data_IF_458853292645
#
_entry.id   IF_458853292645
#
_cell.length_a   1.000
_cell.length_b   1.000
_cell.length_c   1.000
_cell.angle_alpha   90.00
_cell.angle_beta   90.00
_cell.angle_gamma   90.00
#
_symmetry.space_group_name_H-M   'P 1'
#
loop_
_entity.id
_entity.type
_entity.pdbx_description
1 polymer ?
#
# COMPACT_ATOMS: atom_id res chain seq x y z
N UNK A 1 13.95 3.22 -7.38
CA UNK A 1 12.96 4.61 -7.51
C UNK A 1 11.58 4.41 -6.57
N UNK A 2 11.64 4.76 -5.37
CA UNK A 2 10.27 4.46 -5.02
C UNK A 2 9.48 5.49 -5.05
N UNK A 3 7.82 5.88 -5.01
CA UNK A 3 6.61 6.67 -4.97
C UNK A 3 7.46 6.99 -3.59
N UNK A 4 7.98 8.47 -3.06
CA UNK A 4 7.70 8.87 -1.66
C UNK A 4 6.61 8.51 -1.20
N UNK A 5 6.43 8.48 0.12
CA UNK A 5 5.18 8.13 0.92
C UNK A 5 4.05 9.26 0.80
N UNK A 6 4.65 10.71 0.93
CA UNK A 6 4.10 11.73 0.66
C UNK A 6 3.27 11.73 -1.03
N UNK A 7 3.50 10.71 -1.98
CA UNK A 7 2.73 10.63 -3.36
C UNK A 7 3.29 11.62 -4.21
N UNK A 8 4.34 13.08 -3.81
CA UNK A 8 4.58 13.99 -4.08
C UNK A 8 5.57 13.95 -5.40
N UNK A 9 6.32 12.52 -4.90
CA UNK A 9 7.56 12.45 -5.78
C UNK A 9 8.41 10.89 -5.79
N UNK A 10 9.37 10.87 -6.26
CA UNK A 10 9.83 9.88 -6.42
C UNK A 10 11.35 9.65 -5.73
N UNK A 11 11.52 8.54 -4.35
CA UNK A 11 12.73 8.46 -3.76
C UNK A 11 13.95 7.65 -4.44
N UNK A 12 14.87 7.81 -4.34
CA UNK A 12 15.78 6.43 -4.47
C UNK A 12 15.94 6.19 -3.29
N UNK A 13 16.14 5.07 -2.96
CA UNK A 13 16.13 4.32 -1.45
C UNK A 13 16.87 2.72 -1.58
N UNK A 14 18.28 2.90 -1.18
CA UNK A 14 18.54 1.37 -1.45
C UNK A 14 17.94 0.16 -0.23
N UNK A 15 16.84 -0.52 -1.05
CA UNK A 15 16.52 -1.90 -0.24
C UNK A 15 17.15 -2.54 -0.11
N UNK A 16 17.50 -3.38 0.95
CA UNK A 16 17.31 -5.11 0.78
C UNK A 16 17.63 -5.87 -0.26
N UNK A 17 18.52 -6.25 -1.07
CA UNK A 17 18.59 -6.83 -2.05
C UNK A 17 18.28 -8.34 -2.12
N UNK A 18 19.04 -8.75 -1.29
CA UNK A 18 18.93 -10.61 -1.33
C UNK A 18 19.32 -10.90 0.02
N UNK A 19 18.72 -12.46 0.83
CA UNK A 19 19.76 -12.99 1.48
C UNK A 19 20.29 -13.88 0.70
N UNK A 20 21.22 -14.17 1.23
CA UNK A 20 22.52 -15.20 0.68
C UNK A 20 22.21 -16.39 1.49
N UNK A 21 21.65 -16.99 2.43
CA UNK A 21 21.56 -17.95 3.12
C UNK A 21 20.08 -18.52 2.71
N UNK A 22 19.57 -18.35 1.67
CA UNK A 22 18.10 -18.59 1.26
C UNK A 22 17.98 -20.30 2.01
N UNK A 23 18.87 -21.19 1.02
CA UNK A 23 18.68 -21.83 0.71
C UNK A 23 18.76 -22.74 2.13
N UNK A 24 20.03 -22.80 2.78
CA UNK A 24 19.72 -22.86 4.72
C UNK A 24 18.51 -22.74 5.55
N UNK A 25 18.11 -21.60 5.66
CA UNK A 25 17.09 -21.22 6.28
C UNK A 25 15.57 -21.81 6.06
N UNK A 26 15.79 -21.96 4.28
CA UNK A 26 14.28 -22.96 4.24
C UNK A 26 14.32 -24.33 4.47
N UNK A 27 15.88 -25.20 4.59
CA UNK A 27 16.37 -26.39 5.08
C UNK A 27 15.68 -26.43 6.33
N UNK A 28 16.33 -25.33 7.22
CA UNK A 28 16.07 -25.00 8.70
C UNK A 28 14.27 -25.41 8.67
N UNK A 29 13.25 -24.35 8.14
CA UNK A 29 12.06 -24.18 8.15
C UNK A 29 11.27 -25.63 8.09
N UNK A 30 12.41 -26.25 6.84
CA UNK A 30 11.15 -27.70 6.35
C UNK A 30 11.70 -28.63 7.79
N UNK A 31 12.12 -28.63 8.50
CA UNK A 31 12.31 -29.48 9.42
C UNK A 31 10.70 -29.69 10.45
N UNK A 32 10.21 -28.52 10.39
CA UNK A 32 9.00 -28.41 11.67
C UNK A 32 7.67 -28.39 10.06
N UNK A 33 7.71 -27.83 9.13
CA UNK A 33 6.67 -27.31 8.36
C UNK A 33 6.81 -27.88 6.83
N UNK A 34 5.67 -28.83 6.41
CA UNK A 34 5.76 -29.01 5.02
C UNK A 34 5.05 -28.07 4.09
N UNK A 35 5.66 -27.57 2.61
CA UNK A 35 5.07 -26.25 1.87
C UNK A 35 4.31 -26.86 0.85
N UNK A 36 2.95 -27.18 0.67
CA UNK A 36 2.81 -27.84 -0.65
C UNK A 36 1.99 -26.88 -1.21
N UNK A 37 2.60 -26.32 -2.44
CA UNK A 37 2.35 -25.56 -3.55
C UNK A 37 0.68 -26.02 -4.26
N UNK A 38 0.17 -24.99 -4.75
CA UNK A 38 -1.08 -25.01 -5.67
C UNK A 38 -0.85 -26.08 -7.01
N UNK A 39 0.48 -25.93 -7.83
CA UNK A 39 0.52 -27.07 -8.36
C UNK A 39 1.55 -28.58 -8.04
N UNK A 40 1.65 -28.43 -6.19
CA UNK A 40 1.99 -29.75 -5.91
C UNK A 40 0.49 -30.65 -5.58
N UNK A 41 -0.11 -29.96 -5.07
CA UNK A 41 -1.68 -30.58 -4.94
C UNK A 41 -2.62 -31.03 -6.07
N UNK A 42 -2.73 -30.46 -6.90
CA UNK A 42 -3.27 -30.61 -8.49
C UNK A 42 -5.06 -30.58 -8.31
N UNK A 43 -5.26 -29.70 -7.22
CA UNK A 43 -7.02 -30.14 -7.04
C UNK A 43 -7.79 -29.42 -7.69
N UNK A 44 -8.48 -29.55 -8.20
CA UNK A 44 -9.62 -29.39 -9.23
C UNK A 44 -9.98 -27.51 -8.56
N UNK A 45 -9.61 -26.67 -9.18
CA UNK A 45 -10.23 -25.02 -8.85
C UNK A 45 -10.62 -24.54 -10.16
N UNK A 46 -11.65 -23.63 -9.64
CA UNK A 46 -12.33 -23.00 -11.00
C UNK A 46 -11.07 -21.90 -11.65
N UNK A 47 -11.55 -22.04 -12.62
CA UNK A 47 -10.28 -21.32 -13.90
C UNK A 47 -10.89 -19.15 -13.84
N UNK A 48 -9.92 -18.38 -13.49
CA UNK A 48 -10.16 -17.10 -13.31
C UNK A 48 -10.57 -16.68 -14.70
N UNK A 49 -11.79 -15.60 -15.19
CA UNK A 49 -11.59 -15.04 -16.51
C UNK A 49 -10.64 -14.26 -16.94
N UNK A 50 -10.11 -14.76 -18.07
CA UNK A 50 -8.53 -14.00 -18.71
C UNK A 50 -7.54 -14.78 -17.16
N UNK A 51 -7.32 -15.82 -16.80
CA UNK A 51 -6.04 -16.32 -16.15
C UNK A 51 -5.83 -15.82 -14.76
N UNK A 52 -5.66 -14.33 -14.99
CA UNK A 52 -5.21 -13.48 -13.74
C UNK A 52 -5.91 -12.61 -13.49
N UNK A 53 -5.95 -11.97 -12.13
CA UNK A 53 -6.34 -10.95 -11.83
C UNK A 53 -6.96 -9.12 -12.62
N UNK A 54 -8.04 -9.33 -12.62
CA UNK A 54 -8.45 -7.98 -13.55
C UNK A 54 -8.20 -6.74 -12.67
N UNK A 55 -6.94 -5.76 -12.85
CA UNK A 55 -6.66 -4.99 -12.36
C UNK A 55 -7.82 -3.43 -12.70
N UNK A 56 -8.56 -3.01 -11.95
CA UNK A 56 -9.40 -1.81 -12.54
C UNK A 56 -9.24 -0.73 -11.95
N UNK A 57 -8.98 0.42 -13.14
CA UNK A 57 -8.50 1.96 -12.23
C UNK A 57 -9.91 2.55 -12.15
N UNK A 58 -9.92 2.83 -11.13
CA UNK A 58 -10.58 4.41 -11.03
C UNK A 58 -9.98 5.74 -11.41
N UNK A 59 -10.35 6.58 -11.45
CA UNK A 59 -10.16 8.18 -11.97
C UNK A 59 -10.27 8.64 -10.33
N UNK A 60 -9.25 9.72 -10.48
CA UNK A 60 -9.00 10.17 -8.73
C UNK A 60 -10.03 11.74 -9.31
N UNK A 61 -10.62 11.80 -8.57
CA UNK A 61 -11.80 12.32 -8.04
C UNK A 61 -11.08 14.17 -7.61
N UNK A 62 -11.97 15.27 -7.93
CA UNK A 62 -11.02 16.43 -7.79
C UNK A 62 -11.15 16.75 -6.29
N UNK A 63 -11.68 15.96 -5.34
CA UNK A 63 -11.91 16.17 -4.07
C UNK A 63 -10.60 15.07 -3.31
N UNK A 64 -10.89 14.14 -3.68
CA UNK A 64 -9.15 12.92 -3.50
C UNK A 64 -8.16 13.87 -3.68
N UNK A 65 -8.02 14.40 -4.79
CA UNK A 65 -6.89 15.55 -5.28
C UNK A 65 -6.55 16.18 -4.38
N UNK A 66 -7.07 17.30 -4.05
CA UNK A 66 -7.22 18.21 -2.70
C UNK A 66 -7.13 17.93 -1.62
N UNK A 67 -7.63 16.44 -1.64
CA UNK A 67 -7.24 15.81 0.11
C UNK A 67 -5.39 15.29 0.09
N UNK A 68 -4.91 14.66 -1.25
CA UNK A 68 -4.47 14.53 -1.12
C UNK A 68 -2.95 15.51 -1.19
N UNK A 69 -3.13 16.77 -1.70
CA UNK A 69 -2.30 17.95 -1.68
C UNK A 69 -2.47 17.75 -0.32
N UNK A 70 -3.19 18.06 0.82
CA UNK A 70 -3.07 18.57 2.37
C UNK A 70 -2.34 17.49 3.15
N UNK A 71 -2.58 16.41 2.51
CA UNK A 71 -1.68 15.48 3.03
C UNK A 71 -0.21 15.22 2.91
N UNK A 72 0.27 15.80 1.72
CA UNK A 72 1.64 16.22 1.31
C UNK A 72 2.32 17.24 1.67
N UNK A 73 1.37 18.32 2.15
CA UNK A 73 1.55 19.45 3.21
C UNK A 73 1.59 19.17 4.38
N UNK A 74 1.20 18.60 4.56
CA UNK A 74 1.50 17.98 6.18
C UNK A 74 2.89 17.06 6.11
N UNK A 75 2.85 16.46 5.30
CA UNK A 75 4.35 15.49 4.93
C UNK A 75 5.37 16.24 5.29
N UNK A 76 5.35 17.59 4.73
CA UNK A 76 6.36 18.73 4.23
C UNK A 76 6.54 19.11 5.76
N UNK A 77 5.49 19.40 6.51
CA UNK A 77 5.71 20.16 7.64
C UNK A 77 6.40 19.16 8.65
N UNK A 78 6.11 17.77 8.55
CA UNK A 78 7.01 16.96 9.65
C UNK A 78 8.08 16.91 9.19
N UNK A 79 8.91 16.99 8.04
CA UNK A 79 10.17 16.66 7.24
C UNK A 79 11.11 18.12 7.90
N UNK A 80 9.77 19.22 7.83
CA UNK A 80 10.96 20.44 8.28
C UNK A 80 10.94 21.00 9.42
N UNK A 81 9.33 20.96 9.94
CA UNK A 81 9.29 21.40 11.50
C UNK A 81 9.51 20.50 12.31
N UNK A 82 9.11 21.03 14.10
CA UNK A 82 9.13 20.22 15.11
C UNK A 82 7.42 19.90 15.22
N UNK A 83 7.06 18.92 15.01
CA UNK A 83 5.71 18.19 15.27
C UNK A 83 5.67 17.58 16.17
N UNK A 84 4.64 17.34 17.25
CA UNK A 84 4.80 16.37 18.49
C UNK A 84 3.76 14.98 17.56
N UNK A 85 4.96 14.08 17.73
CA UNK A 85 4.30 12.76 16.67
C UNK A 85 2.88 12.68 17.73
N UNK A 86 2.47 12.21 18.32
CA UNK A 86 1.01 12.75 19.23
C UNK A 86 0.01 13.24 18.27
N UNK A 87 0.27 13.79 18.14
CA UNK A 87 -0.78 14.77 17.44
C UNK A 87 -0.68 14.70 16.00
N UNK A 88 0.68 14.81 15.34
CA UNK A 88 0.74 14.17 13.66
C UNK A 88 1.95 13.53 13.31
N UNK A 89 1.89 12.53 12.38
CA UNK A 89 2.71 11.76 12.48
C UNK A 89 3.05 10.39 10.39
N UNK A 90 3.77 10.57 9.99
CA UNK A 90 3.92 9.73 8.98
C UNK A 90 2.75 8.26 8.78
N UNK A 91 2.76 7.63 9.84
CA UNK A 91 1.68 6.66 10.49
C UNK A 91 0.17 6.94 9.84
N UNK A 92 -0.11 8.00 10.42
CA UNK A 92 -0.99 8.62 10.75
C UNK A 92 -1.55 9.14 9.24
N UNK A 93 -0.73 9.85 8.63
CA UNK A 93 -0.79 10.20 7.22
C UNK A 93 -0.78 8.97 6.17
N UNK A 94 0.13 8.23 6.00
CA UNK A 94 -0.34 7.33 4.89
C UNK A 94 -1.33 6.35 5.44
N UNK A 95 -2.15 6.40 6.42
CA UNK A 95 -3.07 5.80 6.71
C UNK A 95 -4.48 6.34 6.56
N UNK A 96 -4.16 7.87 6.62
CA UNK A 96 -5.47 8.43 5.93
C UNK A 96 -5.39 8.72 4.71
N UNK A 97 -4.08 8.91 3.67
CA UNK A 97 -4.35 8.62 2.51
C UNK A 97 -5.01 7.44 2.15
N UNK A 98 -4.47 5.93 3.10
CA UNK A 98 -5.20 5.08 2.56
C UNK A 98 -6.24 4.36 2.60
N UNK A 99 -7.10 5.29 3.39
CA UNK A 99 -8.80 5.48 3.85
C UNK A 99 -9.36 5.97 2.43
N UNK A 100 -9.15 7.68 2.35
CA UNK A 100 -9.43 8.38 1.09
C UNK A 100 -9.13 7.62 -0.17
N UNK A 101 -7.88 6.91 -0.28
CA UNK A 101 -8.18 6.39 -1.84
C UNK A 101 -8.75 5.21 -1.62
N UNK A 102 -9.50 4.34 -0.99
CA UNK A 102 -10.27 3.54 -0.95
C UNK A 102 -12.17 4.70 -1.07
N UNK A 103 -12.25 5.04 -0.14
CA UNK A 103 -13.29 5.92 -0.41
C UNK A 103 -13.15 6.95 0.73
N UNK A 104 -13.55 8.24 -0.06
CA UNK A 104 -13.18 9.68 1.04
C UNK A 104 -14.36 10.08 1.89
N UNK A 105 -15.12 9.10 2.38
CA UNK A 105 -16.65 9.11 3.11
C UNK A 105 -15.85 8.60 4.16
N UNK A 106 -14.58 7.57 4.02
CA UNK A 106 -13.98 7.71 5.86
C UNK A 106 -12.76 8.50 5.86
N UNK A 107 -12.46 9.60 5.64
CA UNK A 107 -11.76 10.91 6.31
C UNK A 107 -12.98 12.01 6.56
N UNK A 108 -13.93 12.08 5.33
CA UNK A 108 -14.97 13.19 5.58
C UNK A 108 -16.37 12.62 5.34
N UNK A 109 -16.64 12.49 6.61
CA UNK A 109 -18.15 11.48 6.56
C UNK A 109 -19.51 12.28 5.84
N UNK A 110 -19.32 13.62 5.12
CA UNK A 110 -20.32 14.53 4.77
C UNK A 110 -19.96 14.34 3.23
N UNK A 111 -18.68 13.47 2.86
CA UNK A 111 -18.52 13.25 1.39
C UNK A 111 -19.58 12.51 0.21
N UNK A 112 -19.64 13.35 -0.93
CA UNK A 112 -20.72 12.74 -1.76
C UNK A 112 -20.16 11.28 -1.93
N UNK A 113 -21.64 10.48 -2.63
CA UNK A 113 -20.81 9.03 -2.71
C UNK A 113 -20.68 9.12 -4.68
N UNK A 114 -19.14 8.48 -4.70
CA UNK A 114 -19.00 8.68 -6.32
C UNK A 114 -18.76 7.19 -6.87
N UNK A 115 -20.33 6.57 -6.83
CA UNK A 115 -19.98 5.32 -7.27
C UNK A 115 -18.93 4.46 -8.23
N UNK A 116 -18.33 5.07 -9.25
CA UNK A 116 -17.32 4.70 -10.00
C UNK A 116 -15.73 5.15 -9.11
N UNK A 117 -15.52 5.55 -8.13
CA UNK A 117 -14.60 6.20 -7.51
C UNK A 117 -13.97 7.78 -7.53
#
# INVERSE_FOLDING_TARGET
MELSPDGAGYRMSTRFARFINVPELMQMFRQAADVQTAAMLDLPRPKLEGEKPAIRNAPGTPDLKAFVQELAARAERLKTGRVDPSEDNMLKITSEGRKAALDLRLMKSTATDEPRG
#
